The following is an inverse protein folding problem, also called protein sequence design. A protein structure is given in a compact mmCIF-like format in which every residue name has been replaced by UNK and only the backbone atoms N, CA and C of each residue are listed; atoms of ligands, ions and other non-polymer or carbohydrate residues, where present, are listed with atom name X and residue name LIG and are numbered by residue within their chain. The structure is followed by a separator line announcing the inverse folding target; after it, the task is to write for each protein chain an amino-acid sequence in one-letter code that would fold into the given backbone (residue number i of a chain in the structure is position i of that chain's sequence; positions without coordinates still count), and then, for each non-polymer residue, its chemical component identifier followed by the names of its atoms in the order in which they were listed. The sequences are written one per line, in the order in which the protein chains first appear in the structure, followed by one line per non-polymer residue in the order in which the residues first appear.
data_IF_109577540154
#
_entry.id   IF_109577540154
#
_cell.length_a   1.000
_cell.length_b   1.000
_cell.length_c   1.000
_cell.angle_alpha   90.00
_cell.angle_beta   90.00
_cell.angle_gamma   90.00
#
_symmetry.space_group_name_H-M   'P 1'
#
loop_
_entity.id
_entity.type
_entity.pdbx_description
1 polymer ?
#
# COMPACT_ATOMS: atom_id res chain seq x y z
N UNK A 1 9.63 14.01 -3.26
CA UNK A 1 7.98 14.80 -1.79
C UNK A 1 8.20 13.70 -1.27
N UNK A 2 8.03 13.95 0.30
CA UNK A 2 8.17 12.99 1.30
C UNK A 2 6.90 14.11 2.30
N UNK A 3 6.05 12.97 2.70
CA UNK A 3 5.22 13.90 3.47
C UNK A 3 4.37 12.53 4.78
N UNK A 4 3.97 13.26 6.07
CA UNK A 4 3.51 12.64 7.22
C UNK A 4 2.40 11.93 6.69
N UNK A 5 2.38 10.51 6.91
CA UNK A 5 0.43 10.29 6.61
C UNK A 5 -0.53 10.48 7.72
N UNK A 6 -1.86 9.74 7.12
CA UNK A 6 -3.14 10.21 8.59
C UNK A 6 -1.79 9.28 10.28
N UNK A 7 -2.14 9.74 11.24
CA UNK A 7 -1.31 9.05 12.09
C UNK A 7 0.05 8.83 12.34
N UNK A 8 0.55 9.21 11.51
CA UNK A 8 2.29 9.52 11.74
C UNK A 8 3.11 11.10 12.08
N UNK A 9 3.83 11.21 12.45
CA UNK A 9 4.98 11.96 12.20
C UNK A 9 3.55 13.70 12.84
N UNK A 10 3.61 14.97 12.49
CA UNK A 10 2.97 15.75 12.90
C UNK A 10 1.36 15.35 12.83
N UNK A 11 0.88 14.41 11.96
CA UNK A 11 -0.11 13.51 12.19
C UNK A 11 -0.84 12.89 12.68
N UNK A 12 -0.09 12.82 13.70
CA UNK A 12 -0.50 11.54 14.92
C UNK A 12 -1.57 11.92 15.44
N UNK A 13 -2.02 13.26 16.08
CA UNK A 13 -3.58 13.44 16.24
C UNK A 13 -4.56 13.10 15.61
N UNK A 14 -4.19 12.79 14.28
CA UNK A 14 -5.70 13.08 13.25
C UNK A 14 -5.81 11.55 13.25
N UNK A 15 -4.56 10.67 13.25
CA UNK A 15 -4.51 9.33 13.34
C UNK A 15 -5.63 9.03 14.66
N UNK A 16 -4.96 9.41 15.91
CA UNK A 16 -5.65 9.00 16.96
C UNK A 16 -6.98 8.99 16.87
N UNK A 17 -7.50 10.38 16.49
CA UNK A 17 -9.67 10.63 16.72
C UNK A 17 -9.67 10.43 15.13
N UNK A 18 -9.27 9.01 14.17
CA UNK A 18 -9.64 9.30 13.22
C UNK A 18 -11.15 8.22 13.28
N UNK A 19 -11.75 7.78 13.81
CA UNK A 19 -12.91 6.70 13.53
C UNK A 19 -13.60 7.50 14.36
N UNK A 20 -13.29 8.74 15.33
CA UNK A 20 -14.53 9.11 15.58
C UNK A 20 -14.83 10.15 14.64
N UNK A 21 -14.36 10.72 14.32
CA UNK A 21 -14.24 11.98 12.72
C UNK A 21 -14.69 11.36 11.58
N UNK A 22 -14.59 10.19 12.00
CA UNK A 22 -14.62 9.40 10.08
C UNK A 22 -14.76 7.78 10.60
N UNK A 23 -15.88 7.69 11.07
CA UNK A 23 -16.20 6.19 11.67
C UNK A 23 -16.66 5.67 10.40
N UNK A 24 -16.92 5.93 8.88
CA UNK A 24 -17.08 4.78 7.65
C UNK A 24 -15.98 4.30 6.96
N UNK A 25 -14.81 4.97 6.89
CA UNK A 25 -13.44 5.15 6.29
C UNK A 25 -12.44 4.52 7.05
N UNK A 26 -11.52 4.08 6.12
CA UNK A 26 -10.16 3.23 6.70
C UNK A 26 -8.86 3.89 6.74
N UNK A 27 -8.31 4.23 7.58
CA UNK A 27 -6.74 4.93 7.77
C UNK A 27 -5.60 4.68 6.37
N UNK A 28 -5.95 3.53 6.07
CA UNK A 28 -5.38 2.65 4.87
C UNK A 28 -6.31 3.64 3.79
N UNK A 29 -7.42 3.78 3.57
CA UNK A 29 -7.93 4.44 2.44
C UNK A 29 -7.64 5.94 2.81
N UNK A 30 -7.68 6.56 3.55
CA UNK A 30 -6.93 8.03 3.85
C UNK A 30 -5.46 8.03 3.49
N UNK A 31 -5.00 7.40 4.12
CA UNK A 31 -3.39 7.35 3.55
C UNK A 31 -3.23 7.09 1.84
N UNK A 32 -4.18 6.48 1.32
CA UNK A 32 -3.92 6.24 -0.36
C UNK A 32 -4.77 7.58 -1.15
N UNK A 33 -5.71 8.16 -0.36
CA UNK A 33 -6.14 9.76 -0.24
C UNK A 33 -4.91 10.66 -0.17
N UNK A 34 -4.03 10.31 0.98
CA UNK A 34 -2.87 11.27 1.27
C UNK A 34 -1.77 11.50 -0.10
N UNK A 35 -1.59 10.14 -1.04
CA UNK A 35 -0.75 9.64 -1.90
C UNK A 35 -1.06 10.60 -2.87
N UNK A 36 -2.58 10.10 -3.49
CA UNK A 36 -3.23 10.69 -4.30
C UNK A 36 -2.68 12.46 -4.17
N UNK A 37 -3.19 13.07 -3.08
CA UNK A 37 -3.05 14.37 -3.15
C UNK A 37 -1.55 14.98 -3.36
N UNK A 38 -0.37 14.51 -2.85
CA UNK A 38 0.56 14.30 -2.88
C UNK A 38 1.29 13.87 -4.56
N UNK A 39 0.54 13.29 -5.27
CA UNK A 39 0.95 12.93 -6.94
C UNK A 39 -0.08 14.35 -7.74
N UNK A 40 -1.15 15.00 -7.17
CA UNK A 40 -1.52 16.11 -7.83
C UNK A 40 -1.09 17.18 -7.11
N UNK A 41 -0.21 17.21 -6.14
CA UNK A 41 0.39 18.73 -5.59
C UNK A 41 1.87 18.51 -6.27
N UNK A 42 2.60 17.51 -6.68
CA UNK A 42 3.40 17.30 -7.70
C UNK A 42 3.22 17.43 -9.02
N UNK A 43 2.10 17.16 -9.91
CA UNK A 43 1.80 17.33 -10.97
C UNK A 43 1.43 18.17 -11.59
N UNK A 44 0.67 18.96 -10.68
CA UNK A 44 -0.69 20.16 -10.88
C UNK A 44 0.18 21.69 -10.35
N UNK A 45 0.93 21.66 -8.96
CA UNK A 45 1.59 22.39 -8.89
C UNK A 45 0.69 23.63 -8.28
N UNK A 46 -0.16 24.00 -7.48
CA UNK A 46 -0.46 25.58 -7.24
C UNK A 46 -0.02 26.49 -6.75
N UNK A 47 -0.60 27.33 -7.07
CA UNK A 47 0.39 28.94 -6.47
C UNK A 47 1.72 28.78 -6.19
N UNK A 48 1.79 29.47 -5.06
CA UNK A 48 3.71 29.79 -4.46
C UNK A 48 4.08 28.22 -4.60
N UNK A 49 3.42 27.26 -3.92
CA UNK A 49 3.95 25.95 -4.30
C UNK A 49 4.83 25.22 -5.54
N UNK A 50 4.24 25.92 -6.87
CA UNK A 50 4.75 25.90 -7.86
C UNK A 50 6.23 25.98 -7.91
N UNK A 51 6.78 27.03 -7.83
CA UNK A 51 7.91 27.59 -7.28
C UNK A 51 9.15 26.63 -6.75
N UNK A 52 8.39 25.93 -5.35
CA UNK A 52 8.83 24.99 -4.52
C UNK A 52 9.45 23.45 -4.90
N UNK A 53 8.76 23.42 -6.03
CA UNK A 53 9.11 21.83 -6.65
C UNK A 53 10.27 22.45 -7.69
N UNK A 54 11.02 21.46 -7.71
CA UNK A 54 12.06 21.56 -9.13
C UNK A 54 11.54 20.82 -10.42
N UNK A 55 11.79 21.51 -11.75
CA UNK A 55 11.34 21.20 -12.82
C UNK A 55 11.52 19.93 -12.99
N UNK A 56 10.50 18.39 -13.29
CA UNK A 56 11.01 16.95 -13.15
C UNK A 56 9.43 16.44 -14.36
N UNK A 57 9.74 15.47 -14.99
CA UNK A 57 8.95 14.71 -15.89
C UNK A 57 7.56 14.57 -15.20
N UNK A 58 6.36 15.26 -15.69
CA UNK A 58 5.24 14.71 -14.98
C UNK A 58 4.44 13.67 -14.92
N UNK A 59 5.10 12.95 -16.50
CA UNK A 59 4.88 11.13 -16.65
C UNK A 59 5.01 10.05 -16.41
N UNK A 60 6.31 10.55 -15.15
CA UNK A 60 7.42 9.78 -14.52
C UNK A 60 7.47 9.97 -13.04
N UNK A 61 6.39 10.18 -12.68
CA UNK A 61 5.85 10.14 -10.80
C UNK A 61 5.90 8.48 -10.59
N UNK A 62 6.95 8.01 -9.49
CA UNK A 62 6.64 7.22 -8.59
C UNK A 62 6.41 6.81 -7.56
N UNK A 63 5.40 6.18 -7.08
CA UNK A 63 5.38 5.84 -5.43
C UNK A 63 6.08 5.03 -4.69
N UNK A 64 7.25 5.20 -3.55
CA UNK A 64 7.86 4.53 -2.85
C UNK A 64 7.45 4.98 -1.45
N UNK A 65 7.40 3.69 -1.18
CA UNK A 65 6.54 3.27 0.65
C UNK A 65 7.13 1.93 1.40
N UNK A 66 7.52 2.25 2.64
CA UNK A 66 7.83 1.44 4.03
C UNK A 66 6.72 0.70 4.60
N UNK A 67 6.73 -0.28 4.58
CA UNK A 67 5.39 -0.61 5.64
C UNK A 67 4.27 -0.09 5.31
N UNK A 68 3.62 0.35 6.53
CA UNK A 68 2.26 1.10 5.99
C UNK A 68 2.51 1.91 4.99
N UNK A 69 3.57 2.69 4.43
CA UNK A 69 3.82 3.52 2.68
C UNK A 69 3.54 2.51 1.99
N UNK A 70 4.10 1.35 1.93
CA UNK A 70 3.77 0.33 0.96
C UNK A 70 2.52 -0.38 0.52
N UNK A 71 1.79 -0.69 1.62
CA UNK A 71 0.53 -0.43 1.39
C UNK A 71 -0.39 0.25 0.37
N UNK A 72 -0.20 1.82 0.63
CA UNK A 72 -0.66 3.33 0.53
C UNK A 72 0.05 3.54 -0.80
N UNK A 73 1.10 3.13 -1.21
CA UNK A 73 1.62 3.43 -2.56
C UNK A 73 0.97 2.42 -3.67
N UNK A 74 0.99 1.08 -3.40
CA UNK A 74 0.31 0.04 -3.76
C UNK A 74 -1.08 0.23 -4.52
N UNK A 75 -2.04 0.47 -3.22
CA UNK A 75 -3.08 1.04 -3.93
C UNK A 75 -2.84 2.61 -4.64
N UNK A 76 -2.41 3.36 -4.08
CA UNK A 76 -2.33 4.72 -4.68
C UNK A 76 -2.24 4.64 -6.54
N UNK A 77 -1.06 3.55 -6.76
CA UNK A 77 -0.48 3.08 -7.63
C UNK A 77 -1.84 2.72 -8.77
N UNK A 78 -2.44 1.80 -8.21
CA UNK A 78 -3.66 1.62 -8.39
C UNK A 78 -5.16 2.14 -8.98
N UNK A 79 -4.98 3.28 -8.21
CA UNK A 79 -6.12 4.28 -8.27
C UNK A 79 -5.94 5.83 -8.70
N UNK A 80 -4.58 5.60 -8.84
CA UNK A 80 -4.07 7.10 -10.10
C UNK A 80 -3.23 6.78 -10.96
N UNK A 81 -3.76 6.94 -12.24
CA UNK A 81 -3.38 6.54 -13.96
C UNK A 81 -1.81 7.36 -14.21
N UNK A 82 -1.96 8.73 -13.50
CA UNK A 82 -0.45 9.50 -13.20
C UNK A 82 0.45 9.11 -12.89
N UNK A 83 0.43 7.91 -11.43
CA UNK A 83 1.75 7.25 -10.86
C UNK A 83 1.70 6.14 -12.39
N UNK A 84 3.62 6.47 -12.54
CA UNK A 84 3.87 5.56 -14.13
C UNK A 84 4.74 4.61 -13.12
N UNK A 85 4.63 3.92 -11.61
CA UNK A 85 4.81 2.94 -11.13
C UNK A 85 5.21 2.98 -9.42
N UNK A 86 5.52 1.51 -8.80
CA UNK A 86 5.55 1.78 -7.48
C UNK A 86 6.74 0.51 -6.77
N UNK A 87 7.08 1.27 -5.96
CA UNK A 87 8.26 0.58 -4.84
C UNK A 87 7.79 0.43 -3.64
N UNK A 88 7.58 -0.89 -3.05
CA UNK A 88 7.10 -1.33 -1.98
C UNK A 88 7.50 -2.04 -1.09
N UNK A 89 8.57 -1.59 -0.04
CA UNK A 89 9.21 -2.31 0.79
C UNK A 89 8.23 -2.65 2.08
N UNK A 90 8.54 -3.83 2.51
CA UNK A 90 7.96 -4.67 3.01
C UNK A 90 6.47 -4.12 3.56
N UNK A 91 6.25 -4.41 4.57
CA UNK A 91 4.74 -4.16 5.06
C UNK A 91 3.68 -5.15 4.88
N UNK A 92 3.50 -6.03 3.88
CA UNK A 92 2.49 -6.76 3.62
C UNK A 92 2.73 -8.54 3.87
N UNK A 93 1.89 -9.13 4.21
CA UNK A 93 1.93 -10.84 3.83
C UNK A 93 0.46 -10.91 3.20
N UNK A 94 0.27 -11.74 2.56
CA UNK A 94 -1.02 -12.03 1.63
C UNK A 94 -1.97 -12.48 2.99
N UNK A 95 -3.33 -11.52 3.03
CA UNK A 95 -4.53 -11.43 3.52
C UNK A 95 -5.18 -12.67 4.20
N UNK A 96 -5.10 -14.03 3.18
CA UNK A 96 -5.81 -15.38 3.16
C UNK A 96 -4.29 -16.23 4.04
N UNK A 97 -3.44 -16.06 3.98
CA UNK A 97 -2.19 -17.10 4.43
C UNK A 97 -1.74 -16.29 6.35
N UNK A 98 -2.41 -14.82 6.06
CA UNK A 98 -1.56 -14.21 7.62
C UNK A 98 -2.73 -14.38 8.71
N UNK A 99 -2.64 -15.31 9.16
CA UNK A 99 -3.68 -16.02 10.35
C UNK A 99 -2.81 -15.31 11.93
N UNK A 100 -4.15 -14.63 12.76
CA UNK A 100 -3.42 -14.48 13.94
C UNK A 100 -2.34 -15.59 14.87
N UNK A 101 -2.47 -16.38 14.35
CA UNK A 101 -1.48 -17.63 15.29
C UNK A 101 0.15 -16.84 15.31
N UNK A 102 0.24 -16.02 14.03
CA UNK A 102 2.02 -15.35 13.85
C UNK A 102 2.28 -14.22 15.68
N UNK A 103 3.09 -14.46 15.97
CA UNK A 103 3.67 -14.03 17.35
C UNK A 103 3.68 -12.53 17.16
N UNK A 104 3.88 -12.56 15.91
CA UNK A 104 3.62 -10.57 15.60
C UNK A 104 2.38 -10.08 15.10
N UNK A 105 1.25 -10.55 14.91
CA UNK A 105 0.02 -10.08 15.40
C UNK A 105 -0.52 -10.80 14.12
N UNK A 106 0.12 -11.05 12.72
CA UNK A 106 -0.15 -11.24 11.24
C UNK A 106 -1.65 -10.34 10.87
N UNK A 107 -2.46 -10.63 10.51
CA UNK A 107 -3.41 -9.60 9.77
C UNK A 107 -3.97 -8.94 11.03
N UNK A 108 -4.16 -9.20 12.64
CA UNK A 108 -4.87 -8.85 13.32
C UNK A 108 -4.07 -6.95 13.87
N UNK A 109 -2.44 -6.91 13.45
CA UNK A 109 -2.05 -5.70 12.89
C UNK A 109 -2.74 -4.48 11.90
N UNK A 110 -3.17 -5.10 11.28
CA UNK A 110 -4.37 -4.23 10.45
C UNK A 110 -5.49 -3.67 11.13
N UNK A 111 -6.22 -4.93 11.12
CA UNK A 111 -7.77 -4.27 11.65
C UNK A 111 -7.54 -3.89 13.19
N UNK A 112 -7.17 -4.26 13.96
CA UNK A 112 -6.87 -4.29 15.69
C UNK A 112 -5.35 -3.63 15.58
N UNK A 113 -4.31 -3.47 15.49
CA UNK A 113 -2.94 -3.01 16.01
C UNK A 113 -2.89 -1.74 15.83
N UNK A 114 -2.85 -1.51 14.80
CA UNK A 114 -2.92 -0.20 13.85
C UNK A 114 -4.17 0.38 13.16
N UNK A 115 -5.40 -0.31 13.33
CA UNK A 115 -6.50 0.02 13.07
C UNK A 115 -6.00 0.24 11.40
N UNK A 116 -5.66 -0.18 10.32
CA UNK A 116 -5.72 0.34 9.19
C UNK A 116 -6.84 0.22 8.16
N UNK A 117 -7.23 -1.13 8.40
CA UNK A 117 -8.20 -1.55 7.46
C UNK A 117 -9.23 -2.29 9.03
N UNK A 118 -9.93 -2.02 9.32
CA UNK A 118 -10.68 -2.52 10.97
C UNK A 118 -11.71 -3.87 10.03
N UNK A 119 -12.28 -3.83 9.14
CA UNK A 119 -13.81 -4.10 8.63
C UNK A 119 -12.91 -5.60 8.13
N UNK A 120 -11.53 -6.07 8.17
CA UNK A 120 -10.74 -7.51 8.05
C UNK A 120 -10.89 -7.88 8.97
N UNK A 121 -11.28 -7.49 10.43
CA UNK A 121 -11.47 -8.26 11.07
C UNK A 121 -13.05 -9.32 11.21
N UNK A 122 -13.72 -9.23 10.38
CA UNK A 122 -14.58 -9.77 10.15
C UNK A 122 -14.44 -11.31 9.29
N UNK A 123 -13.38 -11.46 9.16
CA UNK A 123 -12.57 -12.63 8.21
C UNK A 123 -11.46 -13.10 9.55
N UNK A 124 -11.74 -12.76 10.94
CA UNK A 124 -10.61 -13.36 11.64
C UNK A 124 -11.10 -14.80 12.21
N UNK A 125 -10.21 -15.53 12.18
CA UNK A 125 -10.45 -17.24 12.07
C UNK A 125 -10.82 -17.62 10.86
N UNK A 126 -11.38 -16.88 9.84
CA UNK A 126 -11.69 -17.34 7.93
C UNK A 126 -10.99 -16.42 7.12
N UNK A 127 -9.82 -16.17 6.97
CA UNK A 127 -9.06 -15.41 6.52
C UNK A 127 -9.14 -16.09 4.74
N UNK A 128 -9.40 -17.91 4.67
CA UNK A 128 -9.56 -17.89 3.60
C UNK A 128 -10.74 -17.67 2.75
N UNK A 129 -11.55 -16.89 3.39
CA UNK A 129 -12.74 -16.62 2.71
C UNK A 129 -12.62 -14.94 2.59
N UNK A 130 -11.25 -13.66 2.63
CA UNK A 130 -11.21 -12.90 2.18
C UNK A 130 -12.09 -12.83 0.79
N UNK A 131 -12.31 -11.49 -0.21
CA UNK A 131 -12.52 -12.00 -1.37
C UNK A 131 -11.48 -11.05 -2.46
N UNK A 132 -10.52 -10.51 -1.55
CA UNK A 132 -9.29 -10.20 -2.41
C UNK A 132 -7.86 -10.65 -1.73
N UNK A 133 -6.79 -10.24 -2.48
CA UNK A 133 -5.75 -10.40 -1.71
C UNK A 133 -4.82 -9.94 -2.34
N UNK A 134 -3.23 -9.23 -2.14
CA UNK A 134 -2.45 -8.43 -2.77
C UNK A 134 -1.91 -9.26 -3.95
N UNK A 135 -2.02 -10.62 -4.41
CA UNK A 135 -2.09 -10.93 -5.64
C UNK A 135 -2.98 -9.90 -6.62
N UNK A 136 -3.93 -9.91 -6.12
CA UNK A 136 -5.30 -9.09 -7.37
C UNK A 136 -4.81 -7.99 -6.98
N UNK A 137 -4.64 -7.12 -5.80
CA UNK A 137 -3.87 -5.65 -6.01
C UNK A 137 -2.34 -5.47 -7.12
N UNK A 138 -1.45 -6.33 -6.81
CA UNK A 138 -0.45 -6.02 -7.49
C UNK A 138 -0.50 -6.71 -8.60
N UNK A 139 -1.74 -7.55 -9.75
CA UNK A 139 -2.11 -7.88 -10.76
C UNK A 139 -2.67 -6.53 -11.23
N UNK A 140 -3.39 -5.51 -10.73
CA UNK A 140 -3.72 -4.32 -11.19
C UNK A 140 -3.11 -2.89 -10.64
N UNK A 141 -2.26 -2.98 -10.39
CA UNK A 141 -0.68 -2.33 -10.61
C UNK A 141 0.23 -2.69 -11.70
N UNK A 142 0.14 -3.69 -12.46
CA UNK A 142 1.02 -4.26 -13.50
C UNK A 142 -0.51 -3.51 -14.75
N UNK A 143 -0.14 -3.18 -16.17
CA UNK A 143 1.39 -3.04 -16.42
C UNK A 143 2.98 -2.32 -16.29
N UNK A 144 2.13 -1.25 -15.27
CA UNK A 144 3.14 -0.58 -14.31
C UNK A 144 4.21 -0.96 -13.45
N UNK A 145 5.50 -0.24 -13.85
CA UNK A 145 6.25 -1.24 -13.03
C UNK A 145 6.51 -1.38 -11.69
N UNK A 146 6.57 -2.19 -11.08
CA UNK A 146 6.54 -2.75 -9.37
C UNK A 146 7.41 -3.42 -9.33
N UNK A 147 8.08 -2.61 -8.17
CA UNK A 147 9.25 -3.23 -7.08
C UNK A 147 9.00 -3.03 -5.68
N UNK A 148 8.84 -4.97 -5.39
CA UNK A 148 8.72 -5.62 -3.94
C UNK A 148 9.82 -6.33 -3.62
N UNK A 149 10.17 -5.35 -2.39
CA UNK A 149 10.98 -5.91 -1.56
C UNK A 149 10.68 -6.34 -0.32
N UNK A 150 11.05 -7.86 0.24
CA UNK A 150 10.74 -7.83 1.55
C UNK A 150 11.61 -8.55 1.88
N UNK A 151 12.34 -7.98 2.85
CA UNK A 151 13.75 -9.05 3.82
C UNK A 151 13.19 -10.32 4.45
N UNK A 152 14.48 -11.18 4.29
CA UNK A 152 13.70 -12.88 4.67
C UNK A 152 13.63 -12.50 6.41
N UNK A 153 14.34 -11.75 6.97
CA UNK A 153 14.27 -11.32 8.35
C UNK A 153 13.16 -10.51 8.85
N UNK A 154 12.36 -10.33 8.17
CA UNK A 154 11.36 -9.50 8.35
C UNK A 154 10.28 -10.45 9.30
N UNK A 155 10.26 -9.74 10.76
CA UNK A 155 9.42 -10.07 11.71
C UNK A 155 7.97 -9.59 11.33
N UNK A 156 7.18 -8.48 10.71
CA UNK A 156 6.14 -8.77 10.56
C UNK A 156 5.32 -9.35 8.77
N UNK A 157 6.44 -9.52 7.63
CA UNK A 157 5.81 -10.20 6.88
C UNK A 157 6.69 -11.51 6.62
N UNK A 158 5.42 -12.29 6.11
CA UNK A 158 6.36 -13.40 5.56
C UNK A 158 6.48 -14.15 4.22
N UNK A 159 8.24 -13.92 3.89
CA UNK A 159 8.87 -14.11 3.15
C UNK A 159 8.53 -14.93 1.92
N UNK A 160 7.89 -16.50 2.74
CA UNK A 160 7.98 -17.02 2.10
C UNK A 160 7.21 -16.93 1.27
N UNK A 161 5.44 -16.76 1.90
CA UNK A 161 4.02 -16.47 1.36
C UNK A 161 4.20 -14.98 0.34
N UNK A 162 5.08 -13.83 1.10
CA UNK A 162 5.26 -12.97 -0.13
C UNK A 162 5.85 -13.85 -1.40
N UNK A 163 7.00 -14.33 -1.43
CA UNK A 163 7.49 -14.64 -2.65
C UNK A 163 6.70 -15.91 -3.19
N UNK A 164 5.58 -16.51 -2.87
CA UNK A 164 4.49 -17.15 -3.31
C UNK A 164 3.63 -16.30 -3.93
N UNK A 165 3.04 -15.07 -3.86
CA UNK A 165 2.59 -14.40 -3.92
C UNK A 165 3.24 -13.92 -5.79
N UNK A 166 4.50 -13.21 -5.67
CA UNK A 166 5.14 -12.74 -6.66
C UNK A 166 5.37 -13.67 -7.80
N UNK A 167 5.65 -15.54 -7.73
CA UNK A 167 5.76 -16.43 -8.52
C UNK A 167 4.62 -16.64 -9.36
N UNK A 168 3.09 -16.67 -8.26
CA UNK A 168 2.01 -16.41 -8.90
C UNK A 168 1.99 -15.46 -9.91
N UNK A 169 1.96 -14.29 -9.54
CA UNK A 169 1.67 -13.39 -10.82
C UNK A 169 2.83 -13.56 -11.98
N UNK A 170 3.91 -13.77 -11.58
CA UNK A 170 4.75 -14.33 -12.96
C UNK A 170 4.38 -14.99 -13.99
N UNK A 171 3.95 -16.19 -12.92
CA UNK A 171 3.25 -17.40 -13.65
C UNK A 171 2.85 -17.09 -14.57
N UNK A 172 1.12 -15.58 -14.02
CA UNK A 172 0.41 -15.21 -14.95
C UNK A 172 0.14 -14.65 -15.75
N UNK A 173 1.86 -14.23 -15.79
CA UNK A 173 2.33 -12.76 -16.52
C UNK A 173 1.89 -12.95 -18.46
N UNK A 174 1.56 -14.11 -18.81
CA UNK A 174 1.41 -14.45 -20.35
C UNK A 174 -0.40 -13.50 -20.73
N UNK A 175 -0.56 -12.88 -19.62
CA UNK A 175 -1.67 -12.45 -19.64
C UNK A 175 -2.04 -11.53 -19.06
N UNK A 176 -0.60 -10.70 -19.30
CA UNK A 176 -0.11 -9.39 -18.73
C UNK A 176 0.88 -8.75 -19.17
N UNK A 177 0.30 -8.10 -20.28
CA UNK A 177 1.43 -8.24 -21.61
C UNK A 177 2.73 -7.25 -21.66
N UNK A 178 2.29 -6.09 -20.76
CA UNK A 178 3.89 -5.19 -20.59
C UNK A 178 3.60 -4.65 -18.82
N UNK A 179 3.99 -5.48 -18.29
CA UNK A 179 4.59 -4.90 -16.92
C UNK A 179 5.89 -5.89 -16.42
N UNK A 180 6.68 -5.08 -16.25
CA UNK A 180 7.60 -5.72 -14.95
C UNK A 180 7.69 -6.14 -13.71
N UNK A 181 7.91 -7.29 -13.08
CA UNK A 181 8.04 -7.11 -11.71
C UNK A 181 9.37 -7.82 -11.18
N UNK A 182 9.90 -6.93 -10.23
CA UNK A 182 11.80 -6.93 -10.13
C UNK A 182 11.45 -7.03 -8.32
#
# INVERSE_FOLDING_TARGET
IAYDQCGFGLRLLEGRDFYKNHPRWSKLGRMVMDAKAAVSFAVEGRGAAKSAIPEFDTNRVFLLGYSSGALAAMYAGVLDDRVAGVACFSGWTPLRNAGNARATGGNRRLWELHALQPRLGLFDGRESEMPFDYDDVLGLVLPKPCLVVTPKRDRFADFNAVAEVIDRIRSAKPLITKGSLA
#
